data_IF_958191924978
#
_entry.id   IF_958191924978
#
_cell.length_a   1.000
_cell.length_b   1.000
_cell.length_c   1.000
_cell.angle_alpha   90.00
_cell.angle_beta   90.00
_cell.angle_gamma   90.00
#
_symmetry.space_group_name_H-M   'P 1'
#
loop_
_entity.id
_entity.type
_entity.pdbx_description
1 polymer ?
#
# COMPACT_ATOMS: atom_id res chain seq x y z
N UNK A 1 15.72 3.05 1.55
CA UNK A 1 15.75 4.58 2.25
C UNK A 1 14.71 5.65 1.21
N UNK A 2 13.77 6.43 1.77
CA UNK A 2 13.39 6.99 0.54
C UNK A 2 13.71 8.48 0.98
N UNK A 3 14.10 9.38 0.56
CA UNK A 3 14.35 10.93 0.77
C UNK A 3 13.39 12.23 0.18
N UNK A 4 12.56 12.60 1.17
CA UNK A 4 11.53 14.12 0.22
C UNK A 4 12.24 14.80 -0.21
N UNK A 5 12.10 15.68 -0.75
CA UNK A 5 12.40 17.11 -1.24
C UNK A 5 11.82 18.03 0.14
N UNK A 6 12.30 18.86 0.08
CA UNK A 6 11.53 20.30 0.99
C UNK A 6 10.32 20.59 0.71
N UNK A 7 9.32 20.53 1.61
CA UNK A 7 8.04 20.62 0.97
C UNK A 7 7.01 19.48 0.67
N UNK A 8 8.00 18.63 0.58
CA UNK A 8 6.94 17.06 0.36
C UNK A 8 6.89 16.08 1.25
N UNK A 9 6.03 15.97 1.59
CA UNK A 9 5.52 14.86 2.77
C UNK A 9 5.35 13.34 2.01
N UNK A 10 5.69 12.37 2.95
CA UNK A 10 5.37 11.05 2.46
C UNK A 10 4.68 10.02 3.60
N UNK A 11 4.14 9.35 3.06
CA UNK A 11 3.30 7.91 4.07
C UNK A 11 3.99 6.84 2.93
N UNK A 12 4.43 5.68 4.16
CA UNK A 12 4.53 4.20 3.31
C UNK A 12 3.19 3.94 3.63
N UNK A 13 2.33 3.30 3.14
CA UNK A 13 1.29 2.34 3.08
C UNK A 13 1.21 1.00 3.28
N UNK A 14 2.04 0.20 2.96
CA UNK A 14 2.29 -0.88 3.27
C UNK A 14 2.14 -1.81 4.65
N UNK A 15 2.62 -1.26 5.33
CA UNK A 15 2.96 -0.92 7.00
C UNK A 15 4.12 -1.55 7.79
N UNK A 16 5.34 -0.65 6.38
CA UNK A 16 6.33 -1.91 6.52
C UNK A 16 7.03 -0.88 7.76
N UNK A 17 7.81 -1.71 8.97
CA UNK A 17 8.53 -1.16 9.80
C UNK A 17 9.76 0.09 9.29
N UNK A 18 10.08 0.47 10.49
CA UNK A 18 11.24 1.64 10.05
C UNK A 18 12.59 1.19 11.07
N UNK A 19 13.46 1.14 10.79
CA UNK A 19 14.88 0.78 11.94
C UNK A 19 15.09 1.95 12.72
N UNK A 20 16.03 2.53 13.07
CA UNK A 20 16.36 3.62 14.12
C UNK A 20 16.89 4.79 12.97
N UNK A 21 17.11 4.42 12.45
CA UNK A 21 17.86 5.54 11.23
C UNK A 21 16.67 5.95 9.99
N UNK A 22 15.29 5.56 10.11
CA UNK A 22 14.00 5.61 9.79
C UNK A 22 14.19 5.17 8.18
N UNK A 23 15.00 3.99 7.94
CA UNK A 23 14.70 3.25 7.08
C UNK A 23 13.80 2.41 6.80
N UNK A 24 12.92 1.75 5.60
CA UNK A 24 11.71 0.96 5.84
C UNK A 24 12.77 -0.32 5.62
N UNK A 25 12.48 -1.18 6.41
CA UNK A 25 12.44 -2.96 6.51
C UNK A 25 11.36 -3.57 5.88
N UNK A 26 12.29 -3.84 4.26
CA UNK A 26 11.75 -4.72 3.45
C UNK A 26 11.38 -5.99 3.83
N UNK A 27 10.84 -7.27 3.24
CA UNK A 27 10.55 -8.08 3.49
C UNK A 27 12.05 -8.81 2.34
N UNK A 28 12.34 -9.97 2.94
CA UNK A 28 13.45 -10.84 1.75
C UNK A 28 12.60 -11.15 0.53
N UNK A 29 13.85 -10.98 -0.38
CA UNK A 29 13.18 -11.23 -1.78
C UNK A 29 13.70 -12.41 -2.32
N UNK A 30 13.09 -13.13 -3.16
CA UNK A 30 13.14 -14.79 -3.88
C UNK A 30 13.18 -14.25 -4.67
N UNK A 31 14.39 -14.64 -5.29
CA UNK A 31 14.78 -14.60 -6.47
C UNK A 31 13.17 -14.84 -8.08
N UNK A 32 13.65 -13.85 -8.57
CA UNK A 32 12.46 -12.97 -9.88
C UNK A 32 10.85 -12.70 -9.38
N UNK A 33 11.21 -12.31 -7.46
CA UNK A 33 10.22 -11.54 -6.90
C UNK A 33 10.10 -10.24 -7.05
N UNK A 34 8.87 -9.38 -6.57
CA UNK A 34 8.89 -8.28 -6.85
C UNK A 34 8.40 -7.69 -5.87
N UNK A 35 9.37 -6.63 -5.14
CA UNK A 35 8.98 -5.93 -3.66
C UNK A 35 8.48 -4.35 -3.94
N UNK A 36 7.56 -4.22 -3.53
CA UNK A 36 6.51 -2.42 -3.81
C UNK A 36 6.50 -1.69 -2.85
N UNK A 37 6.59 -0.70 -2.71
CA UNK A 37 5.95 -0.10 -1.46
C UNK A 37 4.86 1.26 -2.43
N UNK A 38 3.55 1.63 -1.83
CA UNK A 38 2.89 2.33 -2.08
C UNK A 38 2.83 3.88 -1.69
N UNK A 39 2.92 4.83 -1.58
CA UNK A 39 3.36 5.65 -0.81
C UNK A 39 2.04 6.76 -1.36
N UNK A 40 1.67 7.26 -0.28
CA UNK A 40 0.82 8.67 -0.20
C UNK A 40 1.47 9.66 -0.27
N UNK A 41 1.51 10.57 -1.12
CA UNK A 41 2.56 11.58 -1.29
C UNK A 41 1.56 13.33 -1.12
N UNK A 42 2.07 14.02 -0.04
CA UNK A 42 1.77 14.72 -0.02
C UNK A 42 2.79 16.24 0.00
N UNK A 43 2.14 17.29 -0.87
CA UNK A 43 3.46 18.55 -1.52
C UNK A 43 2.46 19.56 -1.34
N UNK A 44 3.25 20.27 -0.77
CA UNK A 44 2.90 21.78 -0.48
C UNK A 44 2.35 22.83 -1.89
N UNK A 45 1.39 23.53 -1.79
CA UNK A 45 0.53 23.62 -2.83
C UNK A 45 1.66 25.42 -3.03
N UNK A 46 2.28 25.66 -2.21
CA UNK A 46 3.24 26.93 -2.82
C UNK A 46 4.45 26.39 -3.80
N UNK A 47 4.51 25.63 -3.58
CA UNK A 47 5.95 24.73 -4.46
C UNK A 47 5.17 24.11 -5.91
N UNK A 48 3.72 24.36 -6.15
CA UNK A 48 3.21 24.24 -7.82
C UNK A 48 2.64 25.22 -7.97
N UNK A 49 2.46 26.59 -7.59
CA UNK A 49 2.16 27.86 -8.17
C UNK A 49 2.69 27.99 -9.19
N UNK A 50 4.24 28.30 -9.02
CA UNK A 50 5.29 29.17 -9.63
C UNK A 50 5.70 28.06 -11.11
N UNK A 51 5.34 26.87 -10.96
CA UNK A 51 5.45 25.77 -11.95
C UNK A 51 4.98 24.83 -12.78
N UNK A 52 3.31 25.53 -13.39
CA UNK A 52 2.72 24.89 -14.08
C UNK A 52 3.45 24.62 -15.52
N UNK A 53 3.35 23.58 -16.25
CA UNK A 53 4.45 22.82 -17.05
C UNK A 53 5.49 22.34 -16.77
N UNK A 54 6.28 22.53 -15.62
CA UNK A 54 7.66 22.06 -15.35
C UNK A 54 7.30 20.52 -14.49
N UNK A 55 8.23 20.11 -14.42
CA UNK A 55 8.56 18.62 -13.48
C UNK A 55 8.92 18.62 -12.09
N UNK A 56 8.17 18.70 -11.06
CA UNK A 56 8.54 18.67 -9.73
C UNK A 56 9.38 17.28 -9.11
N UNK A 57 10.25 17.69 -8.64
CA UNK A 57 10.79 16.57 -8.28
C UNK A 57 10.48 16.54 -6.60
N UNK A 58 9.97 15.31 -6.43
CA UNK A 58 9.17 14.99 -5.08
C UNK A 58 10.17 14.46 -4.47
N UNK A 59 10.87 12.93 -4.35
CA UNK A 59 11.34 12.37 -3.81
C UNK A 59 12.55 11.36 -4.36
N UNK A 60 13.65 10.98 -3.30
CA UNK A 60 14.79 9.93 -4.22
C UNK A 60 14.83 8.73 -3.24
N UNK A 61 15.11 7.36 -3.69
CA UNK A 61 15.30 6.16 -3.22
C UNK A 61 16.27 5.59 -3.66
N UNK A 62 16.99 4.70 -2.76
CA UNK A 62 17.64 3.93 -2.91
C UNK A 62 17.30 2.86 -1.75
N UNK A 63 17.88 1.48 -2.14
CA UNK A 63 17.86 0.06 -1.19
C UNK A 63 19.15 -0.53 -1.10
N UNK A 64 19.60 -0.35 -0.07
CA UNK A 64 20.48 -1.16 0.78
C UNK A 64 20.32 -2.76 1.10
N UNK A 65 20.89 -3.53 0.82
CA UNK A 65 20.61 -5.19 0.41
C UNK A 65 21.74 -5.77 0.85
N UNK A 66 21.23 -7.00 0.98
CA UNK A 66 22.16 -8.19 1.24
C UNK A 66 22.54 -9.09 0.11
N UNK A 67 23.33 -9.42 -0.83
CA UNK A 67 23.67 -10.62 -1.91
C UNK A 67 23.60 -11.52 -1.56
N UNK A 68 23.38 -12.94 -2.37
CA UNK A 68 23.31 -14.12 -2.36
C UNK A 68 24.62 -14.54 -1.50
N UNK A 69 25.61 -13.78 -1.82
CA UNK A 69 26.68 -14.07 -1.18
C UNK A 69 27.32 -13.76 0.77
N UNK A 70 25.99 -12.65 0.67
CA UNK A 70 25.83 -12.27 1.98
C UNK A 70 26.76 -10.77 2.24
N UNK A 71 27.08 -10.14 1.26
CA UNK A 71 27.93 -8.86 0.60
C UNK A 71 26.91 -7.46 1.12
N UNK A 72 27.52 -6.35 1.57
CA UNK A 72 26.31 -5.53 1.66
C UNK A 72 26.64 -4.99 0.17
N UNK A 73 25.35 -4.33 -0.13
CA UNK A 73 25.18 -3.84 -1.62
C UNK A 73 24.37 -2.43 -1.34
N UNK A 74 24.67 -1.73 -2.37
CA UNK A 74 23.22 -0.88 -2.93
C UNK A 74 22.56 -0.42 -3.78
N UNK A 75 21.49 -0.16 -3.96
CA UNK A 75 21.08 0.29 -5.77
C UNK A 75 21.41 1.61 -6.14
N UNK A 76 21.50 1.81 -7.39
CA UNK A 76 21.86 3.30 -7.71
C UNK A 76 20.23 4.18 -7.15
N UNK A 77 20.28 5.43 -7.38
CA UNK A 77 19.35 6.26 -6.37
C UNK A 77 18.36 6.92 -7.62
N UNK A 78 17.29 6.22 -7.53
CA UNK A 78 16.14 6.26 -8.52
C UNK A 78 15.63 7.84 -8.04
N UNK A 79 14.56 8.57 -9.06
CA UNK A 79 14.29 9.57 -8.45
C UNK A 79 12.96 9.93 -9.25
N UNK A 80 12.06 10.41 -8.14
CA UNK A 80 10.43 10.38 -8.87
C UNK A 80 10.03 11.83 -8.65
N UNK A 81 9.65 12.17 -9.99
CA UNK A 81 9.08 13.14 -10.47
C UNK A 81 7.81 13.40 -11.10
N UNK A 82 6.91 14.49 -11.17
CA UNK A 82 5.74 14.50 -11.70
C UNK A 82 6.13 15.89 -12.03
N UNK A 83 4.75 15.76 -13.26
CA UNK A 83 4.33 16.78 -14.50
C UNK A 83 3.53 17.54 -13.70
N UNK A 84 3.79 19.06 -13.49
CA UNK A 84 2.23 19.82 -12.79
C UNK A 84 1.69 20.44 -13.87
N UNK A 85 0.44 20.03 -14.18
CA UNK A 85 -0.70 20.22 -15.49
C UNK A 85 -1.46 21.53 -14.48
N UNK A 86 -2.33 21.86 -15.61
CA UNK A 86 -3.78 22.33 -14.73
C UNK A 86 -4.63 21.58 -14.55
N UNK A 87 -6.17 21.72 -13.76
CA UNK A 87 -7.12 21.63 -13.28
C UNK A 87 -7.92 20.83 -14.41
N UNK A 88 -7.86 21.18 -15.77
CA UNK A 88 -8.66 21.06 -16.46
C UNK A 88 -7.93 19.91 -17.37
N UNK A 89 -6.15 20.16 -17.31
CA UNK A 89 -5.34 18.75 -17.83
C UNK A 89 -5.55 17.21 -16.90
N UNK A 90 -5.67 17.57 -15.82
CA UNK A 90 -5.80 16.46 -14.74
C UNK A 90 -7.27 16.14 -14.62
N UNK A 91 -8.09 16.85 -14.80
CA UNK A 91 -9.17 15.84 -15.64
C UNK A 91 -10.04 14.76 -16.31
N UNK A 92 -9.03 14.71 -16.97
CA UNK A 92 -8.73 13.68 -18.35
C UNK A 92 -7.74 12.97 -18.47
N UNK A 93 -6.58 12.78 -17.45
CA UNK A 93 -5.96 11.84 -17.10
C UNK A 93 -6.57 10.53 -16.40
N UNK A 94 -6.08 9.42 -16.85
CA UNK A 94 -6.48 8.59 -16.49
C UNK A 94 -5.50 7.94 -15.19
N UNK A 95 -6.16 7.46 -13.90
CA UNK A 95 -4.96 6.90 -13.33
C UNK A 95 -4.52 5.47 -13.58
N UNK A 96 -3.14 5.44 -13.07
CA UNK A 96 -2.35 4.52 -13.30
C UNK A 96 -3.04 2.83 -12.62
N UNK A 97 -2.85 2.32 -13.83
CA UNK A 97 -3.93 1.03 -13.27
C UNK A 97 -3.06 -0.05 -12.29
N UNK A 98 -1.54 0.30 -12.44
CA UNK A 98 -0.74 -0.63 -11.13
C UNK A 98 -0.84 0.01 -10.00
N UNK A 99 -0.92 1.56 -9.95
CA UNK A 99 -1.03 2.04 -8.64
C UNK A 99 -2.61 2.11 -7.97
N UNK A 100 -3.82 1.92 -9.14
CA UNK A 100 -5.17 1.43 -8.45
C UNK A 100 -5.18 0.21 -8.20
N UNK A 101 -4.22 -0.69 -8.98
CA UNK A 101 -4.65 -2.24 -8.32
C UNK A 101 -3.76 -2.33 -6.85
N UNK A 102 -3.28 -1.65 -6.68
CA UNK A 102 -1.87 -1.85 -5.37
C UNK A 102 -2.53 -1.13 -4.19
N UNK A 103 -3.65 -0.43 -4.61
CA UNK A 103 -4.32 0.88 -3.74
C UNK A 103 -5.76 -0.20 -3.12
N UNK A 104 -5.96 -0.64 -4.02
CA UNK A 104 -7.06 -1.52 -3.27
C UNK A 104 -6.34 -3.06 -2.62
N UNK A 105 -5.02 -3.48 -3.07
CA UNK A 105 -4.75 -4.43 -2.36
C UNK A 105 -4.55 -4.09 -0.88
N UNK A 106 -3.48 -3.09 -0.74
CA UNK A 106 -3.48 -2.37 0.60
C UNK A 106 -4.76 -2.26 1.24
N UNK A 107 -5.69 -1.70 0.38
CA UNK A 107 -6.66 -1.24 1.23
C UNK A 107 -7.65 -2.40 1.91
N UNK A 108 -7.90 -3.34 1.24
CA UNK A 108 -8.41 -4.90 1.77
C UNK A 108 -7.43 -5.51 2.76
N UNK A 109 -5.83 -5.13 2.41
CA UNK A 109 -5.05 -5.95 4.00
C UNK A 109 -5.43 -5.09 4.97
N UNK A 110 -5.37 -3.94 4.81
CA UNK A 110 -6.32 -2.67 6.17
C UNK A 110 -7.59 -3.21 6.89
N UNK A 111 -8.63 -3.03 5.93
CA UNK A 111 -9.81 -4.07 5.87
C UNK A 111 -9.61 -5.35 6.85
N UNK A 112 -9.20 -6.16 6.13
CA UNK A 112 -9.19 -7.36 6.66
C UNK A 112 -8.39 -7.10 8.07
N UNK A 113 -7.16 -6.42 8.76
CA UNK A 113 -7.01 -6.77 9.72
C UNK A 113 -7.55 -5.87 10.99
N UNK A 114 -8.89 -5.02 10.64
CA UNK A 114 -9.76 -4.00 11.36
C UNK A 114 -10.96 -4.98 11.03
N UNK A 115 -11.14 -6.11 10.33
CA UNK A 115 -12.11 -7.07 10.67
C UNK A 115 -11.94 -8.37 11.61
N UNK A 116 -10.45 -8.61 11.71
CA UNK A 116 -9.86 -9.48 12.63
C UNK A 116 -10.09 -8.79 14.57
N UNK A 117 -10.07 -7.78 13.97
CA UNK A 117 -9.54 -7.31 15.72
C UNK A 117 -11.46 -6.82 16.14
N UNK A 118 -12.11 -6.40 15.25
CA UNK A 118 -13.57 -6.49 15.30
C UNK A 118 -14.37 -7.69 15.55
N UNK A 119 -13.86 -8.97 15.16
CA UNK A 119 -14.17 -9.97 15.41
C UNK A 119 -13.90 -10.84 16.46
N UNK A 120 -12.69 -10.37 16.75
CA UNK A 120 -11.79 -10.62 18.53
C UNK A 120 -12.94 -10.04 19.53
N UNK A 121 -13.21 -8.94 19.27
CA UNK A 121 -13.93 -8.23 20.20
C UNK A 121 -15.38 -8.67 20.50
N UNK A 122 -16.21 -9.73 19.01
CA UNK A 122 -16.94 -9.90 18.91
C UNK A 122 -18.24 -9.17 18.47
N UNK A 123 -17.80 -8.15 17.78
CA UNK A 123 -18.29 -7.12 17.12
C UNK A 123 -18.61 -7.43 15.70
N UNK A 124 -19.77 -8.16 15.86
CA UNK A 124 -20.18 -8.90 13.84
C UNK A 124 -20.65 -8.34 13.06
N UNK A 125 -21.07 -7.29 13.90
CA UNK A 125 -21.63 -5.86 12.82
C UNK A 125 -21.30 -5.09 12.02
N UNK A 126 -19.77 -4.81 12.77
CA UNK A 126 -18.29 -4.14 12.00
C UNK A 126 -17.72 -5.23 11.35
N UNK A 127 -17.34 -6.32 11.37
CA UNK A 127 -17.32 -7.26 10.67
C UNK A 127 -18.33 -7.39 9.26
N UNK A 128 -19.56 -7.39 9.36
CA UNK A 128 -20.30 -7.34 8.29
C UNK A 128 -20.22 -6.35 7.68
N UNK A 129 -20.18 -5.07 7.98
CA UNK A 129 -19.73 -3.54 7.35
C UNK A 129 -18.51 -3.66 6.29
N UNK A 130 -17.34 -4.46 7.13
CA UNK A 130 -16.06 -4.44 6.43
C UNK A 130 -15.98 -5.26 5.14
N UNK A 131 -16.67 -6.62 5.45
CA UNK A 131 -17.07 -7.21 4.30
C UNK A 131 -17.71 -6.78 3.37
N UNK A 132 -18.75 -5.52 3.59
CA UNK A 132 -19.39 -5.33 2.62
C UNK A 132 -18.00 -4.42 1.59
N UNK A 133 -17.21 -3.52 2.77
CA UNK A 133 -16.20 -2.80 2.12
C UNK A 133 -15.44 -3.94 0.59
N UNK A 134 -14.89 -4.74 1.54
CA UNK A 134 -13.85 -5.71 0.67
C UNK A 134 -14.82 -6.13 -0.50
N UNK A 135 -15.93 -6.74 -0.33
CA UNK A 135 -16.98 -7.44 -1.60
C UNK A 135 -16.48 -5.76 -2.80
N UNK A 136 -16.90 -5.09 -2.04
CA UNK A 136 -16.46 -3.66 -3.33
C UNK A 136 -15.40 -3.90 -3.99
N UNK A 137 -14.52 -3.91 -3.59
CA UNK A 137 -13.10 -3.68 -3.63
C UNK A 137 -12.77 -5.00 -4.74
N UNK A 138 -13.36 -6.29 -4.50
CA UNK A 138 -13.10 -7.27 -4.90
C UNK A 138 -13.62 -7.75 -6.38
N UNK A 139 -14.61 -6.49 -6.74
CA UNK A 139 -15.03 -6.46 -8.11
C UNK A 139 -13.81 -6.88 -9.18
N UNK A 140 -13.33 -5.90 -9.11
CA UNK A 140 -12.49 -5.82 -10.09
C UNK A 140 -10.61 -6.22 -10.07
N UNK A 141 -10.93 -7.53 -8.51
CA UNK A 141 -9.03 -7.83 -8.40
C UNK A 141 -9.75 -9.03 -7.86
N UNK A 142 -9.55 -10.39 -8.65
CA UNK A 142 -9.54 -11.65 -8.30
C UNK A 142 -8.93 -12.18 -7.18
N UNK A 143 -7.90 -11.64 -6.67
CA UNK A 143 -7.16 -11.86 -5.78
C UNK A 143 -7.64 -11.82 -4.16
N UNK A 144 -8.36 -10.67 -4.12
CA UNK A 144 -9.49 -9.86 -3.31
C UNK A 144 -10.31 -10.62 -2.76
N UNK A 145 -11.28 -11.02 -4.36
CA UNK A 145 -12.55 -11.69 -4.22
C UNK A 145 -12.37 -13.34 -3.58
N UNK A 146 -11.59 -13.71 -4.06
CA UNK A 146 -10.93 -15.15 -3.56
C UNK A 146 -11.07 -14.91 -2.02
N UNK A 147 -10.13 -14.32 -1.76
CA UNK A 147 -10.10 -13.92 0.56
C UNK A 147 -10.83 -13.87 0.23
N UNK A 148 -12.26 -12.84 -0.07
CA UNK A 148 -13.23 -12.46 0.56
C UNK A 148 -14.37 -13.39 0.53
N UNK A 149 -14.12 -14.34 -0.17
CA UNK A 149 -14.88 -15.48 -0.10
C UNK A 149 -14.45 -16.45 0.69
N UNK A 150 -13.41 -16.87 0.79
CA UNK A 150 -13.15 -17.57 2.36
C UNK A 150 -13.80 -17.05 3.12
N UNK A 151 -13.20 -15.89 3.89
CA UNK A 151 -13.58 -15.18 5.31
C UNK A 151 -15.09 -14.89 5.19
N UNK A 152 -16.11 -15.34 4.32
CA UNK A 152 -17.18 -14.90 4.41
C UNK A 152 -17.95 -16.21 5.41
N UNK A 153 -17.68 -17.67 4.57
CA UNK A 153 -17.96 -18.34 5.35
C UNK A 153 -18.00 -18.58 7.06
N UNK A 154 -17.17 -18.41 7.50
CA UNK A 154 -16.41 -17.76 8.85
C UNK A 154 -16.87 -16.99 9.87
N UNK A 155 -17.67 -15.30 8.92
CA UNK A 155 -18.21 -14.54 9.12
C UNK A 155 -19.36 -14.94 9.60
N UNK A 156 -20.27 -15.70 8.26
CA UNK A 156 -21.46 -16.04 8.51
C UNK A 156 -21.69 -17.07 9.50
N UNK A 157 -20.90 -18.13 9.91
CA UNK A 157 -20.74 -18.47 11.06
C UNK A 157 -20.45 -18.02 12.11
N UNK A 158 -20.48 -16.92 12.23
CA UNK A 158 -19.43 -16.02 13.35
C UNK A 158 -18.44 -17.18 13.96
N UNK A 159 -17.83 -17.89 13.29
CA UNK A 159 -16.27 -18.17 13.97
C UNK A 159 -15.21 -17.37 13.74
N UNK A 160 -15.20 -17.00 15.19
CA UNK A 160 -13.96 -16.15 15.62
C UNK A 160 -12.78 -16.98 15.57
N UNK A 161 -12.46 -18.13 15.71
CA UNK A 161 -10.82 -18.45 15.88
C UNK A 161 -10.80 -18.62 14.41
N UNK A 162 -11.36 -19.38 13.41
CA UNK A 162 -11.41 -19.19 12.41
C UNK A 162 -11.15 -18.57 11.31
N UNK A 163 -11.81 -17.25 11.58
CA UNK A 163 -11.89 -16.35 10.94
C UNK A 163 -10.77 -15.20 11.37
N UNK A 164 -10.25 -15.32 12.05
CA UNK A 164 -8.75 -14.87 12.37
C UNK A 164 -7.73 -15.48 12.42
N UNK A 165 -7.83 -16.54 11.73
CA UNK A 165 -6.74 -17.48 11.04
C UNK A 165 -6.57 -17.35 9.61
N UNK A 166 -7.70 -17.10 9.00
CA UNK A 166 -7.78 -16.89 7.44
C UNK A 166 -7.32 -15.58 7.29
N UNK A 167 -8.08 -14.44 8.34
CA UNK A 167 -7.60 -13.07 8.12
C UNK A 167 -5.64 -13.14 7.94
N UNK A 168 -5.33 -14.18 9.13
CA UNK A 168 -3.61 -14.09 8.93
C UNK A 168 -2.93 -14.34 7.89
N UNK A 169 -3.55 -15.38 7.31
CA UNK A 169 -3.07 -16.58 5.96
C UNK A 169 -3.14 -15.34 4.77
N UNK A 170 -4.22 -14.64 4.67
CA UNK A 170 -4.68 -14.00 3.49
C UNK A 170 -3.36 -12.33 3.72
N UNK A 171 -2.72 -12.05 4.79
CA UNK A 171 -1.78 -10.99 4.85
C UNK A 171 -0.41 -11.27 4.80
N UNK A 172 -0.56 -12.58 4.70
CA UNK A 172 1.43 -13.20 4.74
C UNK A 172 1.39 -13.10 3.04
#
# INVERSE_FOLDING_TARGET
>A
RLMAEKGVGFEVLNGYSQDKEGRFIMPDLAFGADVWALLRIKVNADLCSEKLGSKLKLLSAYVDYLDQDGADQRSDTSKMTIDLCTQEQFAVLEADETVQLRTAEVRAATLQENAQVAARAGNWSEVDKIMVELDALGKDNEWIKVSVERLRSYSEAREQESFSKETLLNAA
#
